data_IF_311969412860
#
_entry.id   IF_311969412860
#
_cell.length_a   1.000
_cell.length_b   1.000
_cell.length_c   1.000
_cell.angle_alpha   90.00
_cell.angle_beta   90.00
_cell.angle_gamma   90.00
#
_symmetry.space_group_name_H-M   'P 1'
#
loop_
_entity.id
_entity.type
_entity.pdbx_description
1 polymer ?
#
# COMPACT_ATOMS: atom_id res chain seq x y z
N UNK A 1 11.04 25.10 7.39
CA UNK A 1 12.21 24.52 7.98
C UNK A 1 11.64 23.28 8.32
N UNK A 2 11.50 21.98 7.75
CA UNK A 2 11.11 20.96 7.79
C UNK A 2 12.11 19.94 8.48
N UNK A 3 11.61 19.62 9.88
CA UNK A 3 12.68 19.21 11.07
C UNK A 3 12.69 17.96 10.38
N UNK A 4 14.70 17.39 10.35
CA UNK A 4 14.46 16.23 9.29
C UNK A 4 13.97 15.57 10.55
N UNK A 5 13.68 14.14 10.19
CA UNK A 5 12.96 13.06 11.41
C UNK A 5 14.39 12.58 12.13
N UNK A 6 13.85 12.24 13.10
CA UNK A 6 15.31 11.66 14.05
C UNK A 6 15.35 9.76 13.69
N UNK A 7 16.06 9.50 13.77
CA UNK A 7 15.96 7.69 13.51
C UNK A 7 15.39 6.96 13.93
N UNK A 8 15.14 6.91 15.30
CA UNK A 8 13.55 5.97 15.52
C UNK A 8 12.59 6.19 14.95
N UNK A 9 12.52 7.86 14.14
CA UNK A 9 11.07 7.57 13.44
C UNK A 9 11.51 7.28 12.25
N UNK A 10 12.47 7.99 11.87
CA UNK A 10 12.77 6.57 10.23
C UNK A 10 12.78 5.34 10.61
N UNK A 11 12.94 4.67 11.62
CA UNK A 11 12.72 3.13 12.10
C UNK A 11 11.41 2.78 11.96
N UNK A 12 10.78 3.44 12.98
CA UNK A 12 9.16 3.33 12.95
C UNK A 12 8.59 2.77 11.73
N UNK A 13 8.60 4.33 11.26
CA UNK A 13 8.19 4.39 9.53
C UNK A 13 8.72 3.36 8.71
N UNK A 14 10.24 3.22 8.60
CA UNK A 14 10.04 1.68 7.69
C UNK A 14 9.94 0.86 8.05
N UNK A 15 9.84 0.31 9.58
CA UNK A 15 9.26 -0.53 9.95
C UNK A 15 8.07 -1.46 9.76
N UNK A 16 7.07 -0.40 10.16
CA UNK A 16 5.46 -0.67 9.89
C UNK A 16 5.05 -0.76 8.48
N UNK A 17 6.03 0.14 7.40
CA UNK A 17 5.41 0.16 5.93
C UNK A 17 6.20 -0.79 5.55
N UNK A 18 7.43 -1.42 5.62
CA UNK A 18 7.69 -2.77 4.99
C UNK A 18 6.55 -3.40 5.28
N UNK A 19 6.85 -4.03 6.67
CA UNK A 19 5.82 -5.04 7.59
C UNK A 19 4.26 -4.83 6.92
N UNK A 20 3.33 -3.49 6.29
CA UNK A 20 2.05 -3.76 5.92
C UNK A 20 2.42 -3.98 4.25
N UNK A 21 3.69 -4.18 3.87
CA UNK A 21 3.78 -3.63 2.20
C UNK A 21 4.16 -5.43 2.49
N UNK A 22 4.80 -6.31 2.94
CA UNK A 22 4.77 -7.70 2.98
C UNK A 22 3.61 -8.36 2.99
N UNK A 23 2.97 -8.49 3.67
CA UNK A 23 1.73 -8.97 4.94
C UNK A 23 0.49 -8.56 3.63
N UNK A 24 0.91 -7.44 2.87
CA UNK A 24 -0.88 -7.41 2.29
C UNK A 24 -0.75 -8.15 1.08
N UNK A 25 -2.15 -8.57 1.07
CA UNK A 25 -3.30 -8.10 1.36
C UNK A 25 -3.50 -9.46 2.45
N UNK A 26 -2.86 -10.24 2.59
CA UNK A 26 -3.20 -11.07 4.02
C UNK A 26 -3.07 -10.16 5.47
N UNK A 27 -2.88 -9.51 5.86
CA UNK A 27 -3.32 -8.12 6.45
C UNK A 27 -4.84 -7.73 6.79
N UNK A 28 -5.24 -7.83 5.61
CA UNK A 28 -6.31 -6.83 5.92
C UNK A 28 -7.64 -8.55 6.43
N UNK A 29 -6.96 -9.47 6.99
CA UNK A 29 -8.08 -10.43 7.78
C UNK A 29 -7.70 -10.14 9.04
N UNK A 30 -6.52 -9.56 9.37
CA UNK A 30 -6.34 -9.13 10.98
C UNK A 30 -7.40 -9.24 12.03
N UNK A 31 -6.95 -9.60 12.96
CA UNK A 31 -8.45 -9.34 14.07
C UNK A 31 -8.47 -7.39 14.38
N UNK A 32 -9.87 -7.19 14.18
CA UNK A 32 -10.15 -5.81 14.56
C UNK A 32 -9.93 -5.10 13.10
N UNK A 33 -9.35 -5.46 11.59
CA UNK A 33 -9.36 -4.66 10.50
C UNK A 33 -10.58 -5.01 9.41
N UNK A 34 -11.40 -4.39 9.32
CA UNK A 34 -13.10 -3.92 8.94
C UNK A 34 -12.75 -3.87 7.54
N UNK A 35 -13.32 -4.41 6.68
CA UNK A 35 -12.97 -4.09 5.43
C UNK A 35 -14.66 -4.07 4.44
N UNK A 36 -14.69 -2.77 3.79
CA UNK A 36 -16.22 -2.79 2.65
C UNK A 36 -15.69 -2.82 1.26
N UNK A 37 -16.44 -3.46 0.44
CA UNK A 37 -16.28 -3.30 -0.94
C UNK A 37 -16.67 -1.55 -1.48
N UNK A 38 -16.26 -0.97 -2.43
CA UNK A 38 -16.78 0.32 -2.64
C UNK A 38 -16.24 -0.04 -3.74
N UNK A 39 -17.15 1.67 -4.81
CA UNK A 39 -17.29 1.55 -6.09
C UNK A 39 -16.14 1.36 -6.66
N UNK A 40 -16.14 -0.15 -8.35
CA UNK A 40 -14.75 -0.16 -8.94
C UNK A 40 -14.03 1.15 -9.66
N UNK A 41 -12.78 1.00 -9.89
CA UNK A 41 -12.04 2.07 -10.38
C UNK A 41 -11.79 1.75 -11.57
N UNK A 42 -11.68 2.69 -12.44
CA UNK A 42 -10.97 2.29 -13.65
C UNK A 42 -9.51 3.17 -13.85
N UNK A 43 -9.19 2.39 -14.46
CA UNK A 43 -7.42 2.75 -14.84
C UNK A 43 -6.78 2.36 -15.89
N UNK A 44 -5.64 2.76 -16.63
CA UNK A 44 -5.17 2.61 -18.00
C UNK A 44 -5.92 0.85 -18.66
N UNK A 45 -7.41 1.34 -18.86
CA UNK A 45 -8.07 0.58 -19.43
C UNK A 45 -8.28 -0.67 -18.59
N UNK A 46 -7.80 -1.04 -17.46
CA UNK A 46 -8.32 -2.00 -16.12
C UNK A 46 -9.65 -1.26 -15.64
N UNK A 47 -10.39 -2.44 -15.37
CA UNK A 47 -11.43 -1.78 -14.25
C UNK A 47 -10.72 -3.02 -12.83
N UNK A 48 -10.42 -2.26 -11.40
CA UNK A 48 -10.10 -3.16 -10.65
C UNK A 48 -11.20 -2.56 -9.21
N UNK A 49 -11.91 -3.86 -8.73
CA UNK A 49 -12.32 -3.83 -7.41
C UNK A 49 -11.70 -3.21 -6.11
N UNK A 50 -12.18 -2.16 -5.75
CA UNK A 50 -11.87 -1.75 -4.36
C UNK A 50 -12.21 -1.83 -2.78
N UNK A 51 -11.23 -2.65 -1.80
CA UNK A 51 -11.61 -2.71 -0.95
C UNK A 51 -10.75 -1.71 0.17
N UNK A 52 -12.12 -0.78 0.61
CA UNK A 52 -11.38 0.19 1.93
C UNK A 52 -11.42 -0.84 2.89
N UNK A 53 -10.63 -0.33 3.42
CA UNK A 53 -10.06 -1.28 5.11
C UNK A 53 -10.22 -0.46 5.99
N UNK A 54 -10.83 -0.37 7.02
CA UNK A 54 -10.60 0.60 8.79
C UNK A 54 -9.22 -0.22 9.62
N UNK A 55 -8.55 0.56 9.71
CA UNK A 55 -7.65 -0.60 10.65
C UNK A 55 -8.00 -0.09 12.37
N UNK A 56 -7.46 -0.99 13.25
CA UNK A 56 -8.00 -1.15 14.43
C UNK A 56 -6.35 0.41 14.93
N UNK A 57 -6.41 0.78 15.86
CA UNK A 57 -5.00 1.41 16.69
C UNK A 57 -4.24 0.62 17.02
N UNK A 58 -4.11 -0.76 17.33
CA UNK A 58 -3.44 -1.47 17.70
C UNK A 58 -2.66 -2.09 16.32
N UNK A 59 -3.07 -1.81 15.55
CA UNK A 59 -1.64 -1.95 14.03
C UNK A 59 -1.24 -0.71 13.79
N UNK A 60 -0.08 -0.86 13.67
CA UNK A 60 0.73 0.51 13.08
C UNK A 60 0.96 0.67 11.27
N UNK A 61 0.49 1.48 10.88
CA UNK A 61 -0.15 1.78 9.59
C UNK A 61 0.03 3.16 8.94
N UNK A 62 0.23 3.73 8.09
CA UNK A 62 -0.06 4.77 7.34
C UNK A 62 -1.12 5.74 7.65
N UNK A 63 -2.20 5.56 7.64
CA UNK A 63 -3.39 5.82 7.98
C UNK A 63 -4.59 4.77 8.80
N UNK A 64 -5.64 5.30 9.49
CA UNK A 64 -6.36 4.21 9.86
C UNK A 64 -7.30 3.96 8.82
N UNK A 65 -7.25 4.51 7.77
CA UNK A 65 -8.25 4.31 6.27
C UNK A 65 -7.70 4.20 5.30
N UNK A 66 -7.73 3.05 4.58
CA UNK A 66 -6.85 2.67 3.29
C UNK A 66 -7.95 2.18 2.15
N UNK A 67 -7.42 2.02 1.02
CA UNK A 67 -8.12 1.44 -0.21
C UNK A 67 -7.23 0.54 -1.02
N UNK A 68 -7.65 -0.77 -0.91
CA UNK A 68 -6.79 -1.63 -1.71
C UNK A 68 -7.63 -1.95 -3.12
N UNK A 69 -6.54 -1.95 -4.22
CA UNK A 69 -7.57 -2.19 -5.82
C UNK A 69 -6.80 -3.41 -6.28
N UNK A 70 -8.24 -4.39 -6.28
CA UNK A 70 -7.39 -5.86 -7.11
C UNK A 70 -8.17 -5.75 -8.30
N UNK A 71 -7.01 -6.77 -9.09
CA UNK A 71 -7.54 -6.70 -10.70
C UNK A 71 -8.93 -7.72 -10.63
N UNK A 72 -9.60 -8.13 -11.80
CA UNK A 72 -10.18 -9.71 -12.00
C UNK A 72 -9.85 -10.89 -11.60
N UNK A 73 -8.87 -11.25 -11.34
CA UNK A 73 -7.86 -12.53 -10.82
C UNK A 73 -7.19 -11.83 -9.34
N UNK A 74 -7.74 -11.11 -8.76
CA UNK A 74 -7.58 -11.04 -7.21
C UNK A 74 -6.43 -10.61 -6.92
N UNK A 75 -5.81 -10.16 -7.75
CA UNK A 75 -4.26 -9.47 -7.75
C UNK A 75 -4.66 -7.82 -7.01
N UNK A 76 -3.76 -8.07 -6.36
CA UNK A 76 -3.47 -6.44 -5.43
C UNK A 76 -2.86 -5.65 -6.76
N UNK A 77 -2.96 -4.47 -7.51
CA UNK A 77 -2.36 -3.28 -8.22
C UNK A 77 -2.31 -2.16 -7.70
N UNK A 78 -2.99 -1.56 -6.85
CA UNK A 78 -2.49 -0.48 -6.19
C UNK A 78 -3.10 -0.68 -4.91
N UNK A 79 -2.73 0.20 -4.28
CA UNK A 79 -3.18 0.84 -2.32
C UNK A 79 -2.81 2.27 -2.34
N UNK A 80 -3.60 2.20 -1.66
CA UNK A 80 -4.41 4.38 -1.39
C UNK A 80 -4.01 4.23 0.52
N UNK A 81 -3.16 5.01 0.34
CA UNK A 81 -3.04 5.92 1.82
C UNK A 81 -2.85 6.89 2.16
N UNK A 82 -2.98 7.45 3.14
CA UNK A 82 -2.53 8.85 3.80
C UNK A 82 -1.75 8.00 4.51
N UNK A 83 -0.58 9.51 4.72
CA UNK A 83 0.94 9.20 5.99
C UNK A 83 0.51 9.83 7.29
N UNK A 84 -0.35 9.09 8.04
CA UNK A 84 -0.47 10.40 9.11
C UNK A 84 0.31 11.60 9.96
N UNK A 85 1.27 10.56 9.93
CA UNK A 85 3.09 11.00 10.54
C UNK A 85 3.74 12.22 9.76
N UNK A 86 3.22 12.27 8.43
CA UNK A 86 3.48 13.17 7.73
C UNK A 86 2.74 14.32 7.05
N UNK A 87 1.68 14.77 7.71
CA UNK A 87 1.15 15.49 7.80
C UNK A 87 -0.52 15.35 6.79
N UNK A 88 0.01 14.09 6.72
CA UNK A 88 -1.57 13.03 5.49
C UNK A 88 -1.57 13.20 5.01
N UNK A 89 0.03 13.00 3.92
CA UNK A 89 0.06 13.47 2.50
C UNK A 89 -0.34 11.75 1.90
N UNK A 90 -1.38 12.21 0.98
CA UNK A 90 -1.68 11.17 0.12
C UNK A 90 -1.21 10.23 -1.03
N UNK A 91 -0.96 9.35 -1.10
CA UNK A 91 0.04 8.41 -1.93
C UNK A 91 -0.97 6.98 -2.24
N UNK A 92 -0.35 6.88 -3.53
CA UNK A 92 -0.58 5.89 -4.39
C UNK A 92 0.49 4.29 -4.87
N UNK A 93 0.21 3.34 -4.47
CA UNK A 93 1.19 2.80 -4.06
C UNK A 93 1.07 1.69 -4.85
N UNK A 94 1.46 1.47 -6.50
CA UNK A 94 1.06 0.33 -7.42
C UNK A 94 2.21 -1.03 -7.32
N UNK A 95 1.93 -2.17 -7.45
CA UNK A 95 2.68 -3.14 -7.32
C UNK A 95 2.77 -3.89 -8.41
N UNK A 96 3.81 -4.29 -8.91
CA UNK A 96 3.99 -4.30 -10.60
C UNK A 96 4.80 -5.51 -10.16
N UNK A 97 4.86 -6.83 -11.37
CA UNK A 97 5.74 -7.93 -11.27
C UNK A 97 5.75 -8.78 -10.58
N UNK A 98 4.23 -9.51 -10.49
CA UNK A 98 3.96 -10.37 -9.56
C UNK A 98 4.87 -11.52 -9.23
N UNK A 99 5.27 -12.00 -8.36
CA UNK A 99 6.31 -13.60 -8.13
C UNK A 99 5.51 -14.61 -6.98
N UNK A 100 5.42 -15.50 -7.76
CA UNK A 100 4.45 -16.66 -6.74
C UNK A 100 5.85 -17.54 -6.10
N UNK A 101 5.21 -17.47 -4.75
CA UNK A 101 6.30 -18.62 -4.11
C UNK A 101 5.98 -19.96 -3.18
N UNK A 102 5.90 -20.77 -3.46
CA UNK A 102 5.32 -21.60 -2.19
C UNK A 102 3.53 -21.46 -2.68
N UNK A 103 3.02 -21.09 -3.73
CA UNK A 103 1.66 -20.82 -3.97
C UNK A 103 1.10 -19.46 -3.38
N UNK A 104 1.59 -18.47 -2.97
CA UNK A 104 1.66 -17.06 -2.14
C UNK A 104 2.26 -16.18 -3.45
N UNK A 105 1.28 -15.43 -4.10
CA UNK A 105 2.05 -14.20 -4.54
C UNK A 105 2.11 -13.20 -3.89
N UNK A 106 3.63 -12.21 -4.40
CA UNK A 106 4.15 -11.38 -4.03
C UNK A 106 4.42 -10.49 -4.89
N UNK A 107 5.34 -9.14 -4.69
CA UNK A 107 5.77 -8.45 -5.79
C UNK A 107 6.72 -7.88 -5.96
N UNK A 108 7.84 -8.46 -6.81
CA UNK A 108 9.13 -7.45 -6.41
C UNK A 108 9.30 -6.02 -6.99
N UNK A 109 8.37 -5.18 -7.48
CA UNK A 109 8.52 -3.59 -7.66
C UNK A 109 6.92 -3.40 -6.98
N UNK A 110 7.39 -1.98 -6.52
CA UNK A 110 6.63 -1.18 -5.92
C UNK A 110 7.05 0.05 -6.08
N UNK A 111 5.72 1.32 -6.37
CA UNK A 111 6.26 2.22 -6.57
C UNK A 111 4.99 3.17 -6.36
N UNK A 112 5.24 4.73 -5.62
CA UNK A 112 4.59 5.15 -4.68
C UNK A 112 4.92 6.60 -5.47
N UNK A 113 3.95 7.43 -5.74
CA UNK A 113 3.15 8.68 -5.97
C UNK A 113 2.56 9.27 -5.13
N UNK A 114 2.67 10.59 -4.87
CA UNK A 114 1.30 11.84 -4.51
C UNK A 114 0.45 10.91 -5.43
N UNK A 115 -0.89 11.17 -4.78
CA UNK A 115 -2.42 10.95 -5.12
C UNK A 115 -2.82 11.95 -5.40
N UNK A 116 -3.32 12.47 -6.66
CA UNK A 116 -4.42 13.26 -6.44
C UNK A 116 -6.12 13.59 -5.94
N UNK A 117 -6.74 14.76 -6.01
CA UNK A 117 -7.87 14.78 -5.35
C UNK A 117 -8.96 13.62 -6.47
N UNK A 118 -8.55 13.49 -7.91
CA UNK A 118 -9.08 12.92 -8.96
C UNK A 118 -8.80 11.16 -8.97
N UNK A 119 -8.35 11.01 -7.88
CA UNK A 119 -7.50 9.54 -7.57
C UNK A 119 -6.69 9.17 -8.52
N UNK A 120 -5.86 9.99 -9.47
CA UNK A 120 -4.85 9.99 -10.34
C UNK A 120 -3.50 9.85 -9.36
N UNK A 121 -2.58 8.99 -9.78
CA UNK A 121 -1.20 9.31 -9.63
C UNK A 121 -0.80 11.04 -9.82
N UNK A 122 0.03 11.59 -9.14
CA UNK A 122 0.58 12.63 -10.03
C UNK A 122 1.81 12.24 -11.01
N UNK A 123 2.31 12.62 -12.03
CA UNK A 123 3.04 12.03 -12.90
C UNK A 123 4.64 12.40 -12.23
N UNK A 124 4.99 13.04 -11.09
CA UNK A 124 6.14 13.44 -10.52
C UNK A 124 5.40 13.77 -9.28
N UNK A 125 6.71 14.04 -7.83
CA UNK A 125 7.68 12.94 -8.16
C UNK A 125 7.36 11.60 -7.89
N UNK A 126 8.61 10.71 -8.30
CA UNK A 126 8.56 9.75 -7.64
C UNK A 126 8.50 9.51 -6.16
N UNK A 127 7.49 9.24 -4.99
CA UNK A 127 7.90 9.36 -3.51
C UNK A 127 9.18 8.40 -3.20
N UNK A 128 9.00 7.11 -3.40
CA UNK A 128 9.37 6.00 -2.95
C UNK A 128 9.53 5.17 -4.04
N UNK A 129 10.65 4.39 -4.17
CA UNK A 129 10.61 3.43 -4.84
C UNK A 129 10.85 1.69 -3.97
N UNK A 130 10.42 0.63 -4.23
CA UNK A 130 11.07 -0.89 -3.90
C UNK A 130 11.07 -1.74 -4.83
N UNK A 131 12.22 -2.53 -4.70
CA UNK A 131 12.90 -3.46 -5.44
C UNK A 131 13.11 -4.51 -4.30
N UNK A 132 12.06 -5.84 -4.42
CA UNK A 132 12.45 -7.36 -3.90
C UNK A 132 12.87 -7.99 -5.33
N UNK A 133 13.52 -9.05 -4.00
CA UNK A 133 13.83 -10.08 -4.75
C UNK A 133 14.29 -11.18 -4.01
N UNK A 134 14.51 -12.25 -4.42
CA UNK A 134 15.14 -13.52 -3.56
C UNK A 134 14.10 -13.60 -2.73
N UNK A 135 12.78 -14.13 -3.04
CA UNK A 135 11.94 -14.23 -2.19
C UNK A 135 11.95 -16.16 -1.94
N UNK A 136 12.13 -16.37 -0.89
CA UNK A 136 12.36 -17.81 -0.01
C UNK A 136 11.52 -17.34 1.39
N UNK A 137 10.89 -18.70 1.17
CA UNK A 137 10.20 -18.94 2.83
C UNK A 137 11.14 -20.43 3.15
N UNK A 138 11.54 -20.63 4.64
CA UNK A 138 11.77 -21.58 5.37
C UNK A 138 11.15 -23.06 5.01
#
# INVERSE_FOLDING_TARGET
METPWSHPQVGYFAGYTMWTYLTSPFLLRQPGVVTREVEPWTENGETWRRLRAEFPDTIATHSKEQTYYFDEKGLLRRHDYEVDIQGSNPAARYLTEPVTVQGLTLYSKMRIWPRRPDNLPAPDPLIVSIDLSNYRFF
#
